data_IF_418334706173
#
_entry.id   IF_418334706173
#
_cell.length_a   1.000
_cell.length_b   1.000
_cell.length_c   1.000
_cell.angle_alpha   90.00
_cell.angle_beta   90.00
_cell.angle_gamma   90.00
#
_symmetry.space_group_name_H-M   'P 1'
#
loop_
_entity.id
_entity.type
_entity.pdbx_description
1 polymer ?
#
# COMPACT_ATOMS: atom_id res chain seq x y z
N UNK A 1 -29.19 -7.11 -4.50
CA UNK A 1 -28.65 -6.25 -4.67
C UNK A 1 -27.96 -6.17 -5.79
N UNK A 2 -28.49 -4.60 -6.85
CA UNK A 2 -27.32 -4.42 -8.33
C UNK A 2 -26.40 -4.36 -7.64
N UNK A 3 -25.13 -4.80 -8.24
CA UNK A 3 -23.97 -4.85 -8.53
C UNK A 3 -23.21 -3.22 -9.04
N UNK A 4 -22.96 -2.71 -7.90
CA UNK A 4 -22.42 -1.07 -8.27
C UNK A 4 -20.71 -0.94 -8.72
N UNK A 5 -20.62 -0.53 -9.77
CA UNK A 5 -19.05 -0.30 -10.79
C UNK A 5 -18.06 0.30 -9.71
N UNK A 6 -17.29 0.19 -9.40
CA UNK A 6 -16.44 1.01 -8.46
C UNK A 6 -15.83 1.82 -9.39
N UNK A 7 -15.91 3.35 -8.58
CA UNK A 7 -15.65 4.68 -9.26
C UNK A 7 -14.18 4.50 -9.95
N UNK A 8 -13.62 4.89 -11.37
CA UNK A 8 -12.46 4.93 -11.52
C UNK A 8 -11.81 6.15 -10.70
N UNK A 9 -10.53 6.07 -10.30
CA UNK A 9 -9.47 6.95 -9.37
C UNK A 9 -9.33 8.09 -10.34
N UNK A 10 -9.12 9.41 -9.69
CA UNK A 10 -8.34 10.49 -10.05
C UNK A 10 -7.67 10.83 -9.13
N UNK A 11 -6.50 10.24 -9.71
CA UNK A 11 -5.20 10.62 -8.45
C UNK A 11 -4.29 11.68 -8.84
N UNK A 12 -4.48 12.83 -7.76
CA UNK A 12 -4.20 13.88 -7.48
C UNK A 12 -2.76 14.34 -6.08
N UNK A 13 -2.77 13.33 -5.59
CA UNK A 13 -1.85 13.65 -4.66
C UNK A 13 -0.66 12.59 -5.40
N UNK A 14 0.79 12.80 -4.46
CA UNK A 14 1.78 12.02 -4.73
C UNK A 14 1.52 11.01 -4.26
N UNK A 15 1.40 9.98 -4.71
CA UNK A 15 1.09 8.34 -3.82
C UNK A 15 2.21 7.36 -4.24
N UNK A 16 2.10 6.09 -3.43
CA UNK A 16 2.67 5.17 -3.60
C UNK A 16 1.50 3.60 -4.10
N UNK A 17 1.46 3.19 -5.24
CA UNK A 17 0.39 2.01 -5.10
C UNK A 17 1.12 0.67 -4.74
N UNK A 18 0.69 0.41 -3.81
CA UNK A 18 1.21 -1.52 -3.45
C UNK A 18 0.43 -2.46 -3.53
N UNK A 19 1.04 -3.60 -4.23
CA UNK A 19 0.07 -4.56 -4.73
C UNK A 19 -0.06 -5.60 -3.86
N UNK A 20 -1.07 -5.70 -3.36
CA UNK A 20 -1.27 -6.88 -1.87
C UNK A 20 -1.49 -8.57 -2.76
N UNK A 21 -0.82 -8.67 -3.95
CA UNK A 21 -1.43 -9.81 -3.99
C UNK A 21 -1.75 -11.42 -3.39
N UNK A 22 -0.42 -11.35 -2.31
CA UNK A 22 -0.37 -12.08 -1.57
C UNK A 22 -1.01 -12.31 -0.02
N UNK A 23 -1.21 -10.90 0.22
CA UNK A 23 -1.37 -10.25 1.57
C UNK A 23 -2.70 -10.07 1.97
N UNK A 24 -3.55 -9.77 0.66
CA UNK A 24 -5.06 -9.14 1.53
C UNK A 24 -5.80 -10.30 0.87
N UNK A 25 -6.92 -10.10 1.85
CA UNK A 25 -7.60 -11.07 2.50
C UNK A 25 -8.92 -10.03 2.83
N UNK A 26 -10.26 -10.28 2.09
CA UNK A 26 -11.53 -9.09 2.80
C UNK A 26 -11.95 -9.46 4.24
N UNK A 27 -11.99 -10.31 4.64
CA UNK A 27 -12.03 -10.46 6.08
C UNK A 27 -10.63 -9.98 6.90
N UNK A 28 -9.97 -9.78 6.43
CA UNK A 28 -8.36 -9.28 7.45
C UNK A 28 -8.64 -8.03 8.42
N UNK A 29 -8.56 -8.67 9.61
CA UNK A 29 -8.65 -7.07 10.55
C UNK A 29 -7.65 -5.77 10.42
N UNK A 30 -7.74 -4.64 10.42
CA UNK A 30 -6.95 -3.60 10.31
C UNK A 30 -5.57 -3.37 10.48
N UNK A 31 -5.09 -4.38 11.38
CA UNK A 31 -3.81 -4.35 12.25
C UNK A 31 -2.94 -5.23 11.08
N UNK A 32 -3.59 -6.40 10.41
CA UNK A 32 -3.68 -7.17 9.56
C UNK A 32 -2.72 -6.41 7.60
N UNK A 33 -3.99 -5.99 7.96
CA UNK A 33 -4.04 -5.07 6.34
C UNK A 33 -2.93 -4.55 6.39
N UNK A 34 -2.51 -3.30 7.47
CA UNK A 34 -1.59 -2.51 8.04
C UNK A 34 -0.02 -3.40 7.71
N UNK A 35 -0.31 -4.57 8.10
CA UNK A 35 1.11 -5.02 8.29
C UNK A 35 1.57 -5.76 7.15
N UNK A 36 1.05 -6.37 6.16
CA UNK A 36 0.93 -6.85 4.90
C UNK A 36 1.34 -5.11 4.05
N UNK A 37 1.26 -3.79 4.32
CA UNK A 37 0.98 -2.73 3.51
C UNK A 37 2.33 -1.81 3.59
N UNK A 38 2.65 -2.27 4.68
CA UNK A 38 4.05 -1.57 5.54
C UNK A 38 4.76 -1.61 4.86
N UNK A 39 5.63 -3.05 4.75
CA UNK A 39 6.41 -3.69 4.26
C UNK A 39 6.49 -4.81 3.66
N UNK A 40 7.48 -5.31 3.16
CA UNK A 40 9.10 -4.94 3.59
C UNK A 40 9.04 -4.97 1.98
N UNK A 41 9.56 -4.00 1.50
CA UNK A 41 9.79 -3.88 -0.49
C UNK A 41 10.79 -3.14 -0.51
N UNK A 42 11.17 -3.61 -1.70
CA UNK A 42 12.58 -3.78 -2.05
C UNK A 42 12.44 -2.36 -2.75
N UNK A 43 12.89 -0.94 -2.42
CA UNK A 43 12.37 0.00 -2.99
C UNK A 43 13.95 1.03 -2.74
N UNK A 44 13.53 2.06 -3.15
CA UNK A 44 14.43 3.45 -2.72
C UNK A 44 13.77 4.64 -1.77
N UNK A 45 14.47 4.63 -0.75
CA UNK A 45 13.92 5.12 0.49
C UNK A 45 14.38 6.33 0.12
N UNK A 46 15.03 7.48 -0.61
CA UNK A 46 14.78 8.63 -0.79
C UNK A 46 13.88 8.68 -1.55
N UNK A 47 13.32 8.10 -2.88
CA UNK A 47 12.56 8.38 -3.97
C UNK A 47 11.10 8.44 -2.68
N UNK A 48 11.07 7.31 -1.92
CA UNK A 48 9.96 6.96 -1.46
C UNK A 48 9.10 7.81 -0.20
N UNK A 49 10.30 9.19 0.20
CA UNK A 49 10.12 10.19 1.08
C UNK A 49 9.56 10.93 0.33
N UNK A 50 9.25 11.01 -1.31
CA UNK A 50 8.37 12.02 -1.68
C UNK A 50 7.07 12.35 -1.82
N UNK A 51 6.66 10.76 -1.00
CA UNK A 51 5.21 10.34 -1.36
C UNK A 51 4.65 9.94 -0.08
N UNK A 52 3.44 10.94 -0.13
CA UNK A 52 3.06 10.97 1.21
C UNK A 52 1.90 9.87 1.50
N UNK A 53 0.91 8.93 0.70
CA UNK A 53 0.14 8.41 0.95
C UNK A 53 0.39 7.10 0.23
N UNK A 54 -0.24 5.76 0.86
CA UNK A 54 0.09 4.45 0.42
C UNK A 54 -0.78 4.05 0.06
N UNK A 55 -1.56 3.65 -0.95
CA UNK A 55 -2.65 3.18 -1.41
C UNK A 55 -2.19 1.25 -1.61
N UNK A 56 -3.22 0.59 -0.16
CA UNK A 56 -3.06 -0.76 -0.73
C UNK A 56 -4.23 -1.44 -1.71
N UNK A 57 -3.87 -1.71 -2.52
CA UNK A 57 -4.26 -2.54 -3.75
C UNK A 57 -4.52 -3.44 -3.94
N UNK A 58 -5.43 -4.20 -4.42
CA UNK A 58 -6.10 -5.38 -4.66
C UNK A 58 -6.82 -5.77 -5.92
N UNK A 59 -6.40 -6.72 -6.72
CA UNK A 59 -7.10 -6.99 -8.43
C UNK A 59 -7.64 -5.46 -9.12
N UNK A 60 -6.24 -4.60 -8.68
CA UNK A 60 -6.49 -3.09 -9.11
C UNK A 60 -7.95 -2.05 -8.26
N UNK A 61 -8.16 -2.50 -7.09
CA UNK A 61 -9.05 -1.56 -6.27
C UNK A 61 -8.26 -1.15 -5.22
N UNK A 62 -8.85 0.44 -4.88
CA UNK A 62 -8.35 0.52 -3.35
C UNK A 62 -8.62 -0.10 -2.38
N UNK A 63 -7.99 -0.58 -1.25
CA UNK A 63 -8.72 -1.31 -0.22
C UNK A 63 -8.23 -0.55 0.86
N UNK A 64 -7.06 0.06 0.78
CA UNK A 64 -6.95 0.87 2.31
C UNK A 64 -6.10 2.15 1.82
N UNK A 65 -6.20 2.99 2.48
CA UNK A 65 -5.50 4.62 2.28
C UNK A 65 -4.27 4.77 3.19
N UNK A 66 -3.01 4.96 3.75
CA UNK A 66 -2.46 5.25 4.24
C UNK A 66 -1.74 6.58 4.27
N UNK A 67 -1.41 7.30 5.45
CA UNK A 67 -0.73 8.06 5.19
C UNK A 67 0.89 7.92 6.13
N UNK A 68 1.82 8.27 5.02
CA UNK A 68 3.14 7.71 5.45
C UNK A 68 3.71 8.68 6.60
N UNK A 69 4.14 7.96 7.27
CA UNK A 69 5.08 9.10 8.32
C UNK A 69 6.56 8.86 8.25
N UNK A 70 7.26 7.79 8.46
CA UNK A 70 8.62 7.72 8.23
C UNK A 70 8.74 6.52 7.89
N UNK A 71 10.24 6.15 6.96
CA UNK A 71 10.58 5.34 6.81
C UNK A 71 11.63 4.41 6.92
N UNK A 72 12.13 3.53 6.85
CA UNK A 72 12.10 2.66 7.94
C UNK A 72 13.30 1.59 7.06
N UNK A 73 14.47 0.77 7.82
CA UNK A 73 15.22 -0.64 7.27
C UNK A 73 14.34 -1.82 7.78
N UNK A 74 14.21 -2.45 6.93
CA UNK A 74 13.17 -3.78 7.24
C UNK A 74 13.48 -4.40 8.60
N UNK A 75 12.49 -5.18 9.76
CA UNK A 75 12.72 -5.01 10.32
C UNK A 75 13.00 -3.96 11.45
N UNK A 76 13.22 -2.93 11.46
CA UNK A 76 13.39 -2.17 12.48
C UNK A 76 12.11 -1.48 13.48
N UNK A 77 10.80 -1.97 12.76
CA UNK A 77 9.81 -1.35 13.67
C UNK A 77 8.60 -2.20 13.27
N UNK A 78 8.33 -3.39 12.99
CA UNK A 78 7.87 -4.61 12.61
C UNK A 78 7.78 -5.17 14.21
N UNK A 79 6.81 -5.99 14.75
CA UNK A 79 6.79 -6.56 16.07
C UNK A 79 6.98 -7.46 15.88
N UNK A 80 6.95 -8.76 16.35
CA UNK A 80 7.20 -10.44 16.13
C UNK A 80 6.03 -10.65 15.84
N UNK A 81 5.15 -10.53 16.11
CA UNK A 81 3.70 -11.05 16.03
C UNK A 81 3.31 -10.50 14.39
N UNK A 82 3.89 -9.17 13.57
CA UNK A 82 3.46 -8.87 12.57
C UNK A 82 4.80 -9.54 11.77
N UNK A 83 5.96 -9.95 12.34
CA UNK A 83 6.54 -10.83 11.45
C UNK A 83 6.16 -12.71 11.24
N UNK A 84 5.68 -12.68 12.23
CA UNK A 84 5.00 -14.26 12.40
C UNK A 84 3.96 -14.12 11.32
N UNK A 85 2.91 -12.97 11.34
CA UNK A 85 1.90 -13.11 10.50
C UNK A 85 2.22 -13.21 9.21
N UNK A 86 3.41 -12.46 8.73
CA UNK A 86 4.06 -12.40 7.20
C UNK A 86 4.45 -13.27 6.83
N UNK A 87 5.34 -14.24 7.83
CA UNK A 87 5.82 -15.41 7.05
C UNK A 87 4.68 -16.81 6.94
N UNK A 88 3.43 -16.50 7.94
CA UNK A 88 2.53 -17.62 7.75
C UNK A 88 1.76 -16.89 6.10
N UNK A 89 1.97 -16.12 5.52
CA UNK A 89 1.44 -15.94 4.52
C UNK A 89 2.24 -15.74 3.11
N UNK A 90 3.85 -15.86 3.84
CA UNK A 90 4.59 -16.47 2.34
C UNK A 90 5.12 -15.25 1.82
N UNK A 91 4.92 -13.94 2.92
CA UNK A 91 5.17 -12.23 2.61
C UNK A 91 6.92 -12.67 3.17
N UNK A 92 7.66 -11.79 2.47
CA UNK A 92 8.83 -11.10 3.23
C UNK A 92 8.72 -10.56 4.53
N UNK A 93 9.76 -10.98 5.78
CA UNK A 93 10.08 -10.99 6.74
C UNK A 93 11.16 -10.46 7.20
N UNK A 94 11.93 -9.28 7.46
CA UNK A 94 13.02 -8.69 8.09
C UNK A 94 14.18 -9.62 7.06
N UNK A 95 14.17 -9.20 5.57
CA UNK A 95 15.29 -9.41 5.09
C UNK A 95 16.11 -8.06 4.45
N UNK A 96 17.50 -8.33 4.75
CA UNK A 96 18.23 -7.01 4.37
C UNK A 96 17.99 -6.77 2.74
N UNK A 97 17.87 -5.06 2.80
CA UNK A 97 18.29 -4.52 1.70
C UNK A 97 16.31 -4.10 1.20
N UNK A 98 15.31 -4.23 2.16
CA UNK A 98 14.10 -3.83 1.91
C UNK A 98 13.58 -2.84 3.11
N UNK A 99 12.35 -1.82 2.73
CA UNK A 99 12.15 -0.80 3.60
C UNK A 99 10.90 -0.82 3.89
N UNK A 100 10.36 -0.28 4.77
CA UNK A 100 9.04 -0.20 5.87
C UNK A 100 8.79 0.61 6.37
N UNK A 101 7.36 1.05 6.20
CA UNK A 101 7.07 2.58 6.56
C UNK A 101 6.11 2.82 7.95
N UNK A 102 6.16 3.49 8.93
CA UNK A 102 5.40 3.61 9.84
C UNK A 102 4.50 5.39 9.12
N UNK A 103 3.29 4.47 9.12
CA UNK A 103 2.03 5.33 8.81
C UNK A 103 0.87 4.80 9.92
N UNK A 104 -0.29 5.71 9.49
CA UNK A 104 -1.55 5.49 10.43
C UNK A 104 -2.41 5.94 9.15
N UNK A 105 -4.09 5.66 9.19
CA UNK A 105 -4.97 5.87 8.87
C UNK A 105 -4.84 6.57 8.23
N UNK A 106 -5.42 6.92 6.61
CA UNK A 106 -5.15 8.82 6.25
C UNK A 106 -6.47 9.47 6.49
N UNK A 107 -6.32 10.71 6.56
CA UNK A 107 -7.88 11.28 7.28
C UNK A 107 -8.89 11.05 6.37
N UNK A 108 -10.21 11.44 6.69
CA UNK A 108 -11.31 10.52 5.89
C UNK A 108 -11.38 11.42 4.28
N UNK A 109 -10.73 12.64 4.51
CA UNK A 109 -11.04 13.32 3.13
C UNK A 109 -10.61 12.14 2.58
N UNK A 110 -9.04 11.81 2.61
CA UNK A 110 -8.05 11.00 1.27
C UNK A 110 -8.63 9.96 1.21
N UNK A 111 -9.16 9.34 2.46
CA UNK A 111 -9.94 7.64 2.07
C UNK A 111 -11.25 7.75 1.19
N UNK A 112 -12.36 8.86 1.62
CA UNK A 112 -12.96 9.07 0.28
C UNK A 112 -12.86 9.31 -1.05
N UNK A 113 -11.87 9.66 -0.69
CA UNK A 113 -11.41 9.85 -2.13
C UNK A 113 -10.94 8.76 -3.31
N UNK A 114 -9.98 8.01 -2.40
CA UNK A 114 -9.03 7.06 -2.79
C UNK A 114 -9.55 5.54 -2.55
N UNK A 115 -10.01 5.42 -1.28
CA UNK A 115 -10.86 4.41 -1.10
C UNK A 115 -11.79 3.73 -1.67
N UNK A 116 -11.58 2.32 -2.08
CA UNK A 116 -12.77 1.66 -3.16
C UNK A 116 -12.82 2.07 -4.71
N UNK A 117 -11.58 2.65 -4.90
CA UNK A 117 -11.94 3.08 -6.31
C UNK A 117 -11.06 2.24 -6.93
N UNK A 118 -11.13 2.42 -8.61
CA UNK A 118 -10.47 1.54 -9.45
C UNK A 118 -9.35 2.51 -10.09
N UNK A 119 -8.17 1.64 -9.89
CA UNK A 119 -7.06 2.15 -10.29
C UNK A 119 -5.80 1.35 -11.48
N UNK A 120 -6.73 0.61 -12.17
CA UNK A 120 -5.98 -0.19 -13.24
C UNK A 120 -5.74 0.57 -14.22
N UNK A 121 -5.80 1.40 -15.00
CA UNK A 121 -5.31 2.43 -15.50
C UNK A 121 -4.25 2.98 -14.94
N UNK A 122 -3.68 3.32 -13.95
CA UNK A 122 -2.60 3.63 -13.82
C UNK A 122 -1.47 2.73 -12.90
N UNK A 123 -1.79 1.34 -12.98
CA UNK A 123 -0.97 0.14 -13.07
C UNK A 123 -0.69 -0.17 -14.33
N UNK A 124 -1.68 -0.14 -16.12
CA UNK A 124 -1.61 -0.11 -16.88
C UNK A 124 -0.79 -1.63 -16.54
N UNK A 125 0.27 -2.01 -17.83
CA UNK A 125 0.36 -3.28 -17.90
C UNK A 125 1.63 -3.61 -16.75
N UNK A 126 1.66 -2.92 -15.96
CA UNK A 126 3.16 -2.81 -15.06
C UNK A 126 2.87 -4.26 -14.46
N UNK A 127 4.04 -5.28 -13.89
CA UNK A 127 3.98 -6.20 -13.07
C UNK A 127 4.33 -5.62 -11.84
N UNK A 128 4.81 -4.91 -11.65
CA UNK A 128 5.92 -4.19 -10.60
C UNK A 128 4.77 -4.56 -8.94
N UNK A 129 5.49 -4.63 -7.98
CA UNK A 129 4.91 -5.06 -7.08
C UNK A 129 4.15 -3.52 -6.43
N UNK A 130 5.12 -2.59 -6.62
CA UNK A 130 4.22 -1.18 -6.45
C UNK A 130 4.84 -0.31 -7.48
N UNK A 131 3.93 1.25 -7.43
CA UNK A 131 4.66 1.93 -8.31
C UNK A 131 4.11 3.27 -7.71
N UNK A 132 5.36 4.16 -8.17
CA UNK A 132 5.22 5.53 -7.69
C UNK A 132 3.89 6.53 -8.92
N UNK A 133 3.22 7.06 -7.99
CA UNK A 133 2.25 8.15 -8.84
C UNK A 133 2.25 9.73 -8.40
N UNK A 134 2.68 10.25 -9.61
CA UNK A 134 2.96 12.01 -9.13
C UNK A 134 1.86 12.52 -10.20
N UNK A 135 1.25 13.47 -9.88
CA UNK A 135 0.22 13.97 -10.29
C UNK A 135 0.66 15.05 -11.45
N UNK A 136 1.84 15.40 -11.29
CA UNK A 136 2.25 16.42 -12.31
C UNK A 136 2.67 16.28 -13.26
N UNK A 137 3.26 14.48 -13.30
CA UNK A 137 3.80 13.67 -14.48
C UNK A 137 2.98 13.22 -15.17
N UNK A 138 1.81 12.91 -15.03
CA UNK A 138 0.61 12.36 -15.53
C UNK A 138 -0.26 13.04 -16.90
#
# INVERSE_FOLDING_TARGET
MPYIKPKLANIIHPVIMFKLTQGYEPAMEPSQLYAVTRGQWKMDVNRSKQFKYALACDAGLVVEVYEIETWHQSNETMSEAELLYRRAKGLHAGETGRIEFVGKIAPEEIRKKYNKTNVVKYWGRSQTPFKYISPENL
#
